data_IF_016232854807
#
_entry.id   IF_016232854807
#
_cell.length_a   1.000
_cell.length_b   1.000
_cell.length_c   1.000
_cell.angle_alpha   90.00
_cell.angle_beta   90.00
_cell.angle_gamma   90.00
#
_symmetry.space_group_name_H-M   'P 1'
#
loop_
_entity.id
_entity.type
_entity.pdbx_description
1 polymer ?
#
# COMPACT_ATOMS: atom_id res chain seq x y z
N UNK A 1 -72.87 26.29 3.96
CA UNK A 1 -71.26 25.83 3.41
C UNK A 1 -70.25 24.81 3.97
N UNK A 2 -70.56 23.36 3.81
CA UNK A 2 -69.55 22.50 4.20
C UNK A 2 -68.64 22.37 3.06
N UNK A 3 -67.30 22.88 3.23
CA UNK A 3 -65.84 22.63 2.47
C UNK A 3 -65.67 21.03 3.26
N UNK A 4 -66.09 20.15 2.49
CA UNK A 4 -65.45 18.61 2.38
C UNK A 4 -63.89 18.71 1.87
N UNK A 5 -62.47 18.98 3.05
CA UNK A 5 -61.15 18.70 2.99
C UNK A 5 -60.79 17.13 2.40
N UNK A 6 -60.51 17.02 1.25
CA UNK A 6 -60.13 15.67 0.94
C UNK A 6 -58.62 15.49 1.04
N UNK A 7 -58.53 14.56 2.39
CA UNK A 7 -57.08 14.27 2.08
C UNK A 7 -56.32 13.39 1.78
N UNK A 8 -55.47 13.73 0.34
CA UNK A 8 -54.75 13.19 -0.39
C UNK A 8 -53.87 12.36 0.46
N UNK A 9 -53.97 11.11 0.34
CA UNK A 9 -53.21 9.96 0.96
C UNK A 9 -52.56 9.56 0.08
N UNK A 10 -51.51 10.14 -0.20
CA UNK A 10 -50.05 9.88 -1.14
C UNK A 10 -49.59 8.22 -0.57
N UNK A 11 -50.02 7.28 -1.64
CA UNK A 11 -49.08 6.28 -1.05
C UNK A 11 -47.47 6.34 -1.06
N UNK A 12 -46.72 6.37 0.36
CA UNK A 12 -45.43 6.16 0.13
C UNK A 12 -44.81 4.58 -0.72
N UNK A 13 -44.88 4.76 -1.76
CA UNK A 13 -44.39 3.66 -3.17
C UNK A 13 -42.67 3.27 -1.86
N UNK A 14 -42.71 2.63 -1.09
CA UNK A 14 -41.37 1.70 -0.43
C UNK A 14 -40.42 1.10 -1.78
N UNK A 15 -39.64 1.77 -2.21
CA UNK A 15 -39.02 1.34 -3.33
C UNK A 15 -38.53 0.50 -2.69
N UNK A 16 -38.52 -0.74 -3.08
CA UNK A 16 -37.93 -2.29 -2.63
C UNK A 16 -36.22 -1.61 -3.08
N UNK A 17 -35.56 -1.81 -2.13
CA UNK A 17 -33.69 -2.33 -2.53
C UNK A 17 -33.52 -3.41 -3.57
N UNK A 18 -32.44 -3.50 -4.66
CA UNK A 18 -31.99 -4.15 -5.81
C UNK A 18 -30.75 -4.27 -5.52
N UNK A 19 -30.45 -5.68 -5.48
CA UNK A 19 -29.55 -6.39 -5.85
C UNK A 19 -28.85 -5.70 -7.34
N UNK A 20 -28.11 -5.39 -7.83
CA UNK A 20 -27.56 -5.14 -9.19
C UNK A 20 -26.46 -5.93 -9.23
N UNK A 21 -25.19 -5.97 -9.00
CA UNK A 21 -24.44 -6.71 -9.33
C UNK A 21 -23.72 -7.89 -8.16
N UNK A 22 -22.54 -8.46 -8.08
CA UNK A 22 -22.06 -8.75 -7.10
C UNK A 22 -20.49 -8.77 -7.73
N UNK A 23 -19.55 -8.13 -7.29
CA UNK A 23 -18.11 -7.82 -7.53
C UNK A 23 -16.90 -8.94 -6.36
N UNK A 24 -16.33 -9.81 -6.44
CA UNK A 24 -15.19 -10.30 -6.06
C UNK A 24 -13.78 -10.06 -6.24
N UNK A 25 -13.18 -10.02 -5.09
CA UNK A 25 -11.74 -9.22 -5.21
C UNK A 25 -10.89 -10.05 -3.86
N UNK A 26 -10.26 -11.40 -4.48
CA UNK A 26 -9.19 -12.21 -3.65
C UNK A 26 -8.06 -11.46 -3.66
N UNK A 27 -7.92 -11.27 -2.53
CA UNK A 27 -6.29 -10.31 -1.86
C UNK A 27 -5.65 -11.83 -1.46
N UNK A 28 -4.49 -12.00 -1.05
CA UNK A 28 -3.43 -12.54 -0.31
C UNK A 28 -4.06 -12.39 1.70
N UNK A 29 -4.29 -11.54 1.30
CA UNK A 29 -4.67 -11.31 2.86
C UNK A 29 -6.39 -11.68 3.55
N UNK A 30 -7.16 -11.52 2.49
CA UNK A 30 -8.76 -11.45 2.42
C UNK A 30 -9.63 -11.65 0.82
N UNK A 31 -10.59 -12.05 1.38
CA UNK A 31 -11.95 -12.07 -0.10
C UNK A 31 -12.61 -11.07 0.26
N UNK A 32 -12.69 -9.98 -0.28
CA UNK A 32 -13.87 -8.87 -0.65
C UNK A 32 -15.06 -9.06 -1.73
N UNK A 33 -16.20 -9.08 -1.29
CA UNK A 33 -17.41 -8.95 -1.94
C UNK A 33 -17.93 -7.69 -1.96
N UNK A 34 -18.25 -7.41 -2.88
CA UNK A 34 -18.93 -5.62 -3.33
C UNK A 34 -20.48 -6.33 -3.79
N UNK A 35 -21.74 -5.89 -3.01
CA UNK A 35 -22.70 -5.75 -3.67
C UNK A 35 -23.47 -4.51 -4.10
N UNK A 36 -23.49 -4.53 -5.14
CA UNK A 36 -24.23 -3.27 -5.81
C UNK A 36 -25.23 -3.05 -5.65
N UNK A 37 -26.03 -2.13 -5.22
CA UNK A 37 -27.33 -1.84 -4.86
C UNK A 37 -27.82 -0.62 -4.88
N UNK A 38 -29.30 -1.11 -5.63
CA UNK A 38 -29.62 0.41 -5.62
C UNK A 38 -29.82 1.56 -4.87
N UNK A 39 -30.49 1.32 -3.73
CA UNK A 39 -30.46 2.21 -2.29
C UNK A 39 -29.50 1.74 -1.02
N UNK A 40 -29.84 2.26 -0.03
CA UNK A 40 -28.58 1.60 1.28
C UNK A 40 -29.73 0.40 1.64
N UNK A 41 -28.52 -0.45 2.09
CA UNK A 41 -29.14 -1.79 2.68
C UNK A 41 -29.59 -1.68 4.04
N UNK A 42 -30.53 -1.90 4.31
CA UNK A 42 -30.96 -2.37 5.51
C UNK A 42 -30.75 -3.88 5.88
N UNK A 43 -29.67 -4.73 6.82
CA UNK A 43 -29.29 -5.75 6.58
C UNK A 43 -28.62 -6.19 8.05
N UNK A 44 -29.18 -7.87 8.27
CA UNK A 44 -28.29 -8.33 9.30
C UNK A 44 -27.82 -9.57 8.91
N UNK A 45 -27.02 -10.22 9.70
CA UNK A 45 -26.09 -11.55 9.23
C UNK A 45 -25.56 -12.03 10.34
N UNK A 46 -25.41 -13.74 9.66
CA UNK A 46 -24.45 -13.89 11.21
C UNK A 46 -23.96 -15.50 10.01
N UNK A 47 -23.21 -16.49 11.15
CA UNK A 47 -21.74 -17.76 10.46
C UNK A 47 -22.80 -18.58 11.21
N UNK A 48 -22.75 -19.60 10.50
CA UNK A 48 -23.21 -21.42 10.60
C UNK A 48 -21.80 -21.61 10.05
N UNK A 49 -22.12 -23.26 11.19
CA UNK A 49 -20.74 -24.11 11.07
C UNK A 49 -21.38 -25.12 10.66
N UNK A 50 -20.74 -26.03 9.99
CA UNK A 50 -20.65 -27.19 9.57
C UNK A 50 -21.86 -27.80 8.60
N UNK A 51 -21.91 -27.14 7.45
CA UNK A 51 -20.54 -26.69 6.78
C UNK A 51 -20.28 -25.25 7.11
N UNK A 52 -19.34 -24.14 7.11
CA UNK A 52 -18.90 -23.02 6.95
C UNK A 52 -19.48 -22.22 6.56
N UNK A 53 -20.61 -20.91 6.99
CA UNK A 53 -21.51 -19.90 6.01
C UNK A 53 -21.32 -18.96 6.36
N UNK A 54 -21.36 -17.78 5.47
CA UNK A 54 -22.09 -16.66 6.34
C UNK A 54 -23.28 -16.44 6.11
N UNK A 55 -24.15 -15.86 6.35
CA UNK A 55 -25.67 -15.57 6.17
C UNK A 55 -26.12 -14.44 6.34
N UNK A 56 -26.16 -13.91 4.68
CA UNK A 56 -26.99 -12.26 4.79
C UNK A 56 -28.29 -12.20 4.55
N UNK A 57 -29.30 -11.48 5.17
CA UNK A 57 -30.29 -11.21 5.27
C UNK A 57 -30.87 -9.66 5.13
N UNK A 58 -31.13 -9.44 4.25
CA UNK A 58 -31.65 -8.07 3.19
C UNK A 58 -32.97 -7.94 3.08
N UNK A 59 -33.30 -6.94 3.84
CA UNK A 59 -35.13 -6.27 3.94
C UNK A 59 -35.23 -5.75 3.18
N UNK A 60 -36.68 -6.00 2.45
CA UNK A 60 -36.89 -5.02 1.38
C UNK A 60 -36.43 -5.04 -0.08
N UNK A 61 -35.86 -6.20 -0.14
CA UNK A 61 -34.78 -6.15 -1.32
C UNK A 61 -35.14 -7.32 -2.11
N UNK A 62 -34.96 -7.03 -3.72
CA UNK A 62 -34.94 -7.74 -5.11
C UNK A 62 -33.56 -8.17 -5.32
N UNK A 63 -33.59 -8.77 -6.33
CA UNK A 63 -32.67 -9.51 -6.84
C UNK A 63 -32.69 -9.26 -8.47
N UNK A 64 -31.26 -8.34 -9.10
CA UNK A 64 -31.03 -8.59 -10.87
C UNK A 64 -30.05 -9.24 -10.60
N UNK A 65 -29.20 -9.42 -9.84
CA UNK A 65 -27.89 -10.03 -10.01
C UNK A 65 -28.06 -11.74 -10.30
N UNK A 66 -27.11 -12.16 -11.19
CA UNK A 66 -27.18 -13.69 -11.78
C UNK A 66 -26.82 -14.64 -10.51
N UNK A 67 -27.47 -15.36 -9.43
CA UNK A 67 -26.97 -16.50 -8.74
C UNK A 67 -26.86 -17.73 -9.41
N UNK A 68 -26.32 -18.77 -8.74
CA UNK A 68 -25.37 -18.68 -7.73
C UNK A 68 -24.19 -17.83 -8.68
N UNK A 69 -23.22 -17.51 -7.51
CA UNK A 69 -21.57 -16.92 -7.95
C UNK A 69 -20.62 -17.55 -7.84
N UNK A 70 -19.80 -18.65 -8.70
CA UNK A 70 -19.20 -19.34 -7.95
C UNK A 70 -18.11 -18.49 -7.85
N UNK A 71 -17.04 -19.00 -7.34
CA UNK A 71 -15.28 -18.71 -6.50
C UNK A 71 -14.59 -19.14 -6.80
N UNK A 72 -13.60 -19.45 -7.81
CA UNK A 72 -12.64 -20.39 -7.74
C UNK A 72 -11.19 -19.81 -7.60
N UNK A 73 -10.65 -18.71 -7.15
CA UNK A 73 -9.31 -18.05 -7.06
C UNK A 73 -9.69 -17.41 -5.22
N UNK A 74 -10.63 -17.53 -4.73
CA UNK A 74 -10.63 -17.12 -3.11
C UNK A 74 -10.14 -18.34 -2.39
N UNK A 75 -9.56 -18.57 -1.06
CA UNK A 75 -8.87 -19.40 -0.52
C UNK A 75 -9.83 -19.17 0.76
N UNK A 76 -11.21 -18.76 0.80
CA UNK A 76 -12.34 -18.50 1.54
C UNK A 76 -13.55 -18.95 1.41
N UNK A 77 -13.96 -18.13 0.03
CA UNK A 77 -15.20 -18.18 -0.12
C UNK A 77 -15.34 -19.21 -1.76
N UNK A 78 -16.25 -20.03 -1.48
CA UNK A 78 -16.55 -21.00 -2.46
C UNK A 78 -17.65 -20.78 -3.31
N UNK A 79 -18.74 -20.07 -3.09
CA UNK A 79 -19.70 -20.01 -3.39
C UNK A 79 -20.68 -18.47 -3.04
N UNK A 80 -21.52 -18.35 -3.37
CA UNK A 80 -22.43 -16.85 -3.06
C UNK A 80 -23.59 -17.86 -3.70
N UNK A 81 -25.58 -17.84 -3.06
CA UNK A 81 -26.51 -18.49 -3.44
C UNK A 81 -27.53 -18.03 -2.86
N UNK A 82 -28.67 -17.93 -3.36
CA UNK A 82 -30.07 -17.97 -2.94
C UNK A 82 -30.51 -18.82 -1.72
N UNK A 83 -30.94 -18.39 -0.41
CA UNK A 83 -31.63 -19.14 0.19
C UNK A 83 -33.16 -18.70 0.70
N UNK A 84 -34.13 -19.69 1.31
CA UNK A 84 -35.36 -19.46 1.82
C UNK A 84 -34.77 -18.22 3.00
N UNK A 85 -35.61 -16.96 2.97
CA UNK A 85 -35.35 -16.30 4.38
C UNK A 85 -36.65 -16.79 4.69
N UNK A 86 -36.32 -16.16 6.66
CA UNK A 86 -37.64 -16.56 7.48
C UNK A 86 -38.48 -15.46 7.61
N UNK A 87 -38.45 -14.63 7.29
CA UNK A 87 -39.07 -13.22 7.01
C UNK A 87 -39.84 -12.91 5.35
N UNK A 88 -40.69 -12.62 5.72
CA UNK A 88 -41.55 -12.40 3.99
C UNK A 88 -40.79 -10.72 3.68
N UNK A 89 -40.89 -10.00 2.59
CA UNK A 89 -40.05 -9.10 2.17
C UNK A 89 -38.56 -9.47 2.43
N UNK A 90 -37.76 -10.09 3.26
CA UNK A 90 -36.39 -10.78 3.30
C UNK A 90 -35.81 -11.13 2.47
N UNK A 91 -34.43 -10.58 1.63
CA UNK A 91 -33.97 -11.85 0.66
C UNK A 91 -32.76 -11.98 1.50
N UNK A 92 -32.40 -13.65 1.44
CA UNK A 92 -31.12 -14.43 2.02
C UNK A 92 -30.14 -14.34 1.13
N UNK A 93 -29.25 -14.27 1.47
CA UNK A 93 -27.73 -15.11 0.49
C UNK A 93 -27.33 -15.58 1.79
N UNK A 94 -26.28 -16.72 1.11
CA UNK A 94 -25.76 -17.75 1.80
C UNK A 94 -24.36 -17.56 0.73
N UNK A 95 -23.18 -17.41 2.12
CA UNK A 95 -21.76 -17.69 0.96
C UNK A 95 -21.47 -18.88 1.60
N UNK A 96 -21.08 -19.63 0.88
CA UNK A 96 -20.12 -20.43 1.38
C UNK A 96 -19.13 -20.63 1.30
N UNK A 97 -18.22 -21.21 2.26
CA UNK A 97 -17.28 -20.85 3.20
C UNK A 97 -16.07 -21.88 2.98
N UNK A 98 -15.11 -21.92 2.34
CA UNK A 98 -14.25 -23.32 2.80
C UNK A 98 -13.42 -23.40 4.08
N UNK A 99 -13.71 -22.67 4.67
CA UNK A 99 -13.06 -22.44 6.27
C UNK A 99 -14.20 -21.28 7.05
N UNK A 100 -13.77 -21.24 8.25
CA UNK A 100 -14.82 -20.36 9.38
C UNK A 100 -13.61 -19.02 9.45
N UNK A 101 -14.59 -18.09 9.13
CA UNK A 101 -13.64 -16.75 9.35
C UNK A 101 -14.75 -15.79 10.17
N UNK A 102 -14.16 -14.45 10.58
CA UNK A 102 -14.83 -13.62 10.54
C UNK A 102 -14.89 -12.75 9.54
N UNK A 103 -16.34 -12.66 9.31
CA UNK A 103 -16.13 -11.58 8.56
C UNK A 103 -16.84 -10.08 8.84
N UNK A 104 -16.34 -8.90 7.90
CA UNK A 104 -16.50 -7.67 7.91
C UNK A 104 -17.74 -7.28 7.42
N UNK A 105 -18.66 -6.90 7.52
CA UNK A 105 -19.92 -6.19 6.73
C UNK A 105 -20.02 -4.38 7.11
N UNK A 106 -19.97 -3.98 6.27
CA UNK A 106 -20.33 -2.20 6.02
C UNK A 106 -20.80 -1.66 4.43
N UNK A 107 -21.28 -0.67 4.65
CA UNK A 107 -22.05 -0.09 3.99
C UNK A 107 -21.19 1.28 2.93
N UNK A 108 -21.28 1.20 2.08
CA UNK A 108 -20.64 2.49 1.04
C UNK A 108 -21.61 3.51 0.53
N UNK A 109 -21.39 4.57 0.90
CA UNK A 109 -22.77 5.61 -0.13
C UNK A 109 -22.41 6.10 -1.77
N UNK A 110 -23.46 6.12 -2.13
CA UNK A 110 -22.66 6.47 -3.87
C UNK A 110 -21.52 7.37 -3.88
N UNK A 111 -20.54 7.35 -5.02
CA UNK A 111 -19.29 8.36 -5.03
C UNK A 111 -20.28 9.66 -5.62
N UNK A 112 -18.95 10.30 -5.25
CA UNK A 112 -19.28 11.62 -5.99
C UNK A 112 -19.02 11.42 -7.47
N UNK A 113 -19.98 12.09 -8.61
CA UNK A 113 -19.71 11.78 -9.37
C UNK A 113 -20.44 10.60 -10.15
N UNK A 114 -20.82 9.46 -9.37
CA UNK A 114 -21.95 8.66 -10.15
C UNK A 114 -21.19 7.61 -10.68
N UNK A 115 -19.63 7.25 -10.22
CA UNK A 115 -18.95 5.85 -10.38
C UNK A 115 -19.74 4.52 -9.78
N UNK A 116 -20.29 4.72 -8.69
CA UNK A 116 -20.95 3.86 -8.22
C UNK A 116 -22.02 4.24 -7.15
N UNK A 117 -22.56 3.04 -7.12
CA UNK A 117 -23.78 3.75 -6.36
C UNK A 117 -24.05 3.25 -4.93
N UNK A 118 -24.95 3.21 -4.39
CA UNK A 118 -24.88 2.55 -2.80
C UNK A 118 -24.08 0.84 -2.63
N UNK A 119 -23.61 0.71 -1.51
CA UNK A 119 -22.95 -0.74 -1.75
C UNK A 119 -22.80 -1.70 -0.49
N UNK A 120 -22.56 -3.00 -0.53
CA UNK A 120 -22.84 -3.63 1.03
C UNK A 120 -21.36 -4.57 0.55
N UNK A 121 -20.06 -3.86 1.30
CA UNK A 121 -18.86 -4.96 1.18
C UNK A 121 -18.99 -5.81 3.00
N UNK A 122 -18.34 -7.09 2.49
CA UNK A 122 -18.29 -8.40 3.00
C UNK A 122 -16.59 -8.55 2.82
N UNK A 123 -15.89 -8.19 4.03
CA UNK A 123 -14.60 -8.74 3.81
C UNK A 123 -14.33 -10.13 4.57
N UNK A 124 -13.76 -11.19 4.07
CA UNK A 124 -13.86 -12.69 4.51
C UNK A 124 -12.26 -12.51 4.80
N UNK A 125 -11.33 -12.20 6.18
CA UNK A 125 -9.78 -12.56 6.11
C UNK A 125 -9.32 -14.18 5.71
N UNK A 126 -8.26 -13.66 5.27
CA UNK A 126 -7.99 -15.75 4.97
C UNK A 126 -7.31 -15.99 6.32
N UNK A 127 -6.79 -15.00 7.13
CA UNK A 127 -6.21 -15.43 8.46
C UNK A 127 -6.76 -15.38 10.36
N UNK A 128 -6.57 -15.62 11.24
CA UNK A 128 -6.74 -15.15 11.88
C UNK A 128 -6.46 -13.74 12.34
N UNK A 129 -7.10 -12.70 12.26
CA UNK A 129 -6.79 -11.66 12.63
C UNK A 129 -6.06 -11.66 13.96
N UNK A 130 -4.73 -11.85 14.19
CA UNK A 130 -4.03 -11.45 15.08
C UNK A 130 -4.42 -9.99 15.27
N UNK A 131 -5.12 -10.11 16.64
CA UNK A 131 -5.46 -8.50 17.09
C UNK A 131 -4.37 -7.78 17.16
N UNK A 132 -4.27 -6.55 16.41
CA UNK A 132 -3.14 -5.69 16.69
C UNK A 132 -3.08 -5.23 18.09
N UNK A 133 -2.38 -5.66 19.16
CA UNK A 133 -2.06 -5.65 20.23
C UNK A 133 -0.93 -5.00 19.85
N UNK A 134 -1.18 -3.07 19.96
CA UNK A 134 -0.42 -2.07 20.09
C UNK A 134 0.88 -2.82 20.63
N UNK A 135 1.52 -2.95 19.94
CA UNK A 135 3.11 -3.48 20.59
C UNK A 135 3.54 -2.59 21.45
N UNK A 136 3.06 -3.08 23.03
CA UNK A 136 4.04 -2.81 23.50
C UNK A 136 4.89 -1.72 23.60
N UNK A 137 6.06 -0.91 23.99
CA UNK A 137 7.56 -0.58 23.72
C UNK A 137 8.04 -1.14 24.29
N UNK A 138 9.15 -2.09 23.73
CA UNK A 138 9.45 -3.09 24.05
C UNK A 138 11.02 -1.66 24.92
N UNK A 139 11.15 -2.03 26.40
CA UNK A 139 11.92 -1.41 26.67
C UNK A 139 13.84 -2.17 26.15
N UNK A 140 14.27 -0.72 26.15
CA UNK A 140 15.43 -1.43 25.78
C UNK A 140 16.29 -2.21 26.45
N UNK A 141 16.23 -3.49 25.79
CA UNK A 141 17.51 -4.88 26.34
C UNK A 141 18.59 -4.52 26.11
N UNK A 142 19.25 -3.59 27.46
CA UNK A 142 20.56 -4.02 27.57
C UNK A 142 21.01 -5.65 28.03
N UNK A 143 21.15 -6.36 26.65
CA UNK A 143 21.76 -7.18 26.72
C UNK A 143 22.75 -7.13 25.81
N UNK A 144 24.09 -7.43 26.44
CA UNK A 144 25.30 -6.98 26.29
C UNK A 144 24.90 -9.15 25.27
N UNK A 145 24.65 -8.79 24.13
CA UNK A 145 24.73 -9.99 23.69
C UNK A 145 26.09 -10.18 22.96
N UNK A 146 26.86 -11.50 23.25
CA UNK A 146 28.16 -11.64 22.32
C UNK A 146 28.35 -11.15 21.10
N UNK A 147 29.88 -10.68 21.30
CA UNK A 147 30.22 -9.97 19.71
C UNK A 147 30.65 -10.87 18.78
N UNK A 148 29.94 -12.03 18.74
CA UNK A 148 30.34 -13.12 17.96
C UNK A 148 29.50 -13.24 16.55
N UNK A 149 28.93 -12.73 15.95
CA UNK A 149 27.99 -12.77 14.89
C UNK A 149 28.64 -11.51 13.87
N UNK A 150 29.69 -11.92 12.84
CA UNK A 150 29.95 -11.30 12.08
C UNK A 150 28.48 -10.54 10.92
N UNK A 151 28.00 -9.08 11.48
CA UNK A 151 26.89 -9.45 11.10
C UNK A 151 27.02 -9.25 9.57
N UNK A 152 26.30 -9.77 8.50
CA UNK A 152 26.36 -9.71 7.27
C UNK A 152 25.57 -8.48 6.59
N UNK A 153 26.24 -7.69 6.20
CA UNK A 153 25.30 -6.45 5.43
C UNK A 153 24.29 -6.59 5.15
N UNK A 154 22.99 -6.06 5.52
CA UNK A 154 21.82 -6.68 4.89
C UNK A 154 20.99 -6.02 3.48
N UNK A 155 20.58 -6.75 3.08
CA UNK A 155 19.99 -6.20 1.31
C UNK A 155 19.16 -5.26 1.76
N UNK A 156 18.63 -4.04 0.78
CA UNK A 156 17.88 -2.61 1.64
C UNK A 156 16.56 -3.49 0.94
N UNK A 157 15.73 -2.92 1.47
CA UNK A 157 14.25 -3.49 1.17
C UNK A 157 13.75 -2.44 1.00
N UNK A 158 12.93 -2.48 -0.49
CA UNK A 158 11.56 -1.22 -0.97
C UNK A 158 10.44 -1.81 -0.77
N UNK A 159 9.73 -1.06 -0.20
CA UNK A 159 8.62 -1.38 -0.49
C UNK A 159 8.01 -0.39 -2.20
N UNK A 160 7.50 -1.15 -2.58
CA UNK A 160 6.68 -0.56 -3.92
C UNK A 160 4.96 -0.42 -3.84
N UNK A 161 4.63 0.93 -3.88
CA UNK A 161 3.00 0.59 -3.47
C UNK A 161 2.19 1.04 -4.82
N UNK A 162 1.97 0.08 -5.80
CA UNK A 162 1.11 0.58 -6.63
C UNK A 162 -0.42 0.62 -6.13
N UNK A 163 -1.14 2.40 -6.51
CA UNK A 163 -2.21 2.45 -6.34
C UNK A 163 -3.00 2.42 -6.53
N UNK A 164 -4.57 2.55 -5.54
CA UNK A 164 -5.72 1.92 -5.94
C UNK A 164 -5.52 0.15 -5.74
N UNK A 165 -6.65 -0.17 -7.22
CA UNK A 165 -6.84 -1.66 -6.97
C UNK A 165 -8.41 -1.92 -6.94
N UNK A 166 -8.24 -3.36 -7.85
CA UNK A 166 -10.16 -4.08 -7.14
C UNK A 166 -11.19 -3.07 -7.60
N UNK A 167 -11.65 -2.82 -6.37
CA UNK A 167 -13.19 -1.86 -6.72
C UNK A 167 -12.57 -0.46 -7.20
N UNK A 168 -11.77 -0.01 -6.55
CA UNK A 168 -10.97 1.50 -6.88
C UNK A 168 -10.27 1.38 -7.77
N UNK A 169 -10.85 2.05 -9.06
CA UNK A 169 -9.74 2.31 -10.29
C UNK A 169 -9.03 3.02 -10.61
N UNK A 170 -8.62 4.15 -9.47
CA UNK A 170 -7.93 5.40 -9.43
C UNK A 170 -8.75 6.09 -10.80
N UNK A 171 -8.29 7.20 -11.37
CA UNK A 171 -8.50 7.99 -12.36
C UNK A 171 -8.85 7.30 -13.95
N UNK A 172 -9.71 7.54 -14.18
CA UNK A 172 -10.20 6.96 -15.32
C UNK A 172 -9.76 7.94 -16.57
N UNK A 173 -9.07 7.14 -17.85
CA UNK A 173 -8.65 8.24 -18.55
C UNK A 173 -10.20 8.37 -19.89
N UNK A 174 -9.75 9.63 -20.32
CA UNK A 174 -10.71 9.95 -21.49
C UNK A 174 -11.50 8.87 -22.60
N UNK A 175 -10.74 7.85 -22.73
CA UNK A 175 -11.27 6.78 -23.13
C UNK A 175 -12.04 6.21 -22.74
N UNK A 176 -12.46 6.56 -21.28
CA UNK A 176 -13.28 5.39 -20.28
C UNK A 176 -12.63 4.02 -20.74
N UNK A 177 -11.76 3.20 -20.86
CA UNK A 177 -11.73 2.18 -21.22
C UNK A 177 -10.21 1.98 -20.24
N UNK A 178 -9.30 2.47 -19.97
CA UNK A 178 -8.41 2.73 -19.51
C UNK A 178 -8.41 2.98 -17.93
N UNK A 179 -7.79 2.90 -16.94
CA UNK A 179 -8.01 2.89 -15.27
C UNK A 179 -6.72 2.80 -14.92
N UNK A 180 -6.21 3.88 -14.04
CA UNK A 180 -4.78 4.28 -13.64
C UNK A 180 -4.67 3.40 -12.85
N UNK A 181 -5.65 2.52 -12.08
CA UNK A 181 -4.66 0.46 -11.06
C UNK A 181 -3.96 -0.01 -12.22
N UNK A 182 -4.27 0.29 -13.59
CA UNK A 182 -4.16 -1.02 -14.40
C UNK A 182 -2.04 -0.42 -14.89
N UNK A 183 -2.30 0.59 -14.85
CA UNK A 183 -1.53 1.47 -15.67
C UNK A 183 -0.03 1.37 -14.59
N UNK A 184 -0.46 1.76 -13.23
CA UNK A 184 0.48 1.68 -11.99
C UNK A 184 1.27 0.69 -11.79
N UNK A 185 0.16 -0.59 -11.70
CA UNK A 185 1.03 -2.10 -11.45
C UNK A 185 1.21 -2.33 -12.69
N UNK A 186 1.43 -2.22 -13.75
CA UNK A 186 2.38 -2.30 -14.59
C UNK A 186 3.22 -1.78 -14.46
N UNK A 187 3.71 -0.55 -14.29
CA UNK A 187 4.47 0.05 -14.38
C UNK A 187 5.33 -0.14 -12.83
N UNK A 188 4.57 -0.47 -11.57
CA UNK A 188 5.14 -1.04 -10.36
C UNK A 188 6.26 -2.33 -10.39
N UNK A 189 5.27 -3.47 -11.51
CA UNK A 189 5.80 -5.01 -11.65
C UNK A 189 7.40 -4.68 -12.56
N UNK A 190 7.49 -3.73 -13.20
CA UNK A 190 8.41 -3.47 -14.25
C UNK A 190 9.86 -2.97 -12.91
N UNK A 191 9.14 -1.78 -12.45
CA UNK A 191 10.32 -1.22 -11.33
C UNK A 191 10.67 -2.11 -10.52
N UNK A 192 9.95 -2.98 -10.03
CA UNK A 192 10.22 -4.35 -8.83
C UNK A 192 11.00 -4.84 -9.98
N UNK A 193 11.49 -5.42 -10.95
CA UNK A 193 12.02 -6.71 -11.79
C UNK A 193 13.09 -5.69 -11.79
N UNK A 194 13.40 -4.72 -12.15
CA UNK A 194 14.70 -3.90 -11.99
C UNK A 194 15.49 -3.53 -10.63
N UNK A 195 14.72 -3.36 -10.02
CA UNK A 195 15.34 -3.46 -8.51
C UNK A 195 16.00 -4.33 -7.88
N UNK A 196 14.96 -5.59 -8.26
CA UNK A 196 15.43 -7.10 -7.47
C UNK A 196 16.58 -7.35 -8.53
N UNK A 197 16.96 -7.27 -9.71
CA UNK A 197 17.84 -7.48 -10.60
C UNK A 197 19.33 -6.49 -10.05
N UNK A 198 18.81 -5.25 -8.78
CA UNK A 198 20.37 -4.56 -8.24
C UNK A 198 20.66 -5.35 -7.37
N UNK A 199 21.96 -5.83 -7.08
CA UNK A 199 22.87 -6.63 -5.98
C UNK A 199 22.38 -5.66 -4.67
N UNK A 200 21.98 -5.83 -3.67
CA UNK A 200 22.04 -5.50 -2.68
C UNK A 200 20.56 -4.95 -2.70
N UNK A 201 18.96 -5.05 -3.25
CA UNK A 201 18.25 -4.59 -2.97
C UNK A 201 17.16 -5.94 -3.33
N UNK A 202 16.37 -5.69 -2.39
CA UNK A 202 14.96 -6.52 -2.53
C UNK A 202 13.67 -5.58 -2.71
N UNK A 203 12.56 -5.87 -3.57
CA UNK A 203 11.31 -5.24 -3.28
C UNK A 203 10.47 -6.31 -2.65
N UNK A 204 9.42 -5.79 -2.40
CA UNK A 204 8.03 -6.18 -2.19
C UNK A 204 6.61 -5.09 -2.15
N UNK A 205 5.77 -5.46 -3.38
CA UNK A 205 4.58 -4.67 -3.66
C UNK A 205 3.91 -4.61 -2.81
N UNK A 206 2.54 -3.51 -2.36
CA UNK A 206 1.23 -3.68 -1.15
C UNK A 206 0.21 -4.21 -1.98
N UNK A 207 0.57 -4.70 -3.50
CA UNK A 207 -0.53 -5.23 -3.82
C UNK A 207 0.32 -5.78 -5.63
N UNK A 208 0.43 -7.11 -5.63
CA UNK A 208 0.33 -8.05 -7.03
C UNK A 208 -0.46 -8.06 -8.12
N UNK A 209 -1.63 -8.21 -7.92
CA UNK A 209 -3.00 -7.97 -8.51
C UNK A 209 -3.82 -6.91 -8.21
N UNK A 210 -5.09 -7.36 -9.40
CA UNK A 210 -6.03 -6.23 -9.26
C UNK A 210 -7.01 -6.42 -8.27
N UNK A 211 -6.52 -6.00 -6.33
CA UNK A 211 -7.16 -6.23 -5.39
C UNK A 211 -6.96 -4.85 -4.96
N UNK A 212 -7.98 -4.54 -3.60
CA UNK A 212 -7.92 -3.35 -2.91
C UNK A 212 -7.06 -3.23 -1.96
N UNK A 213 -6.63 -2.38 -1.25
CA UNK A 213 -5.56 -2.36 -0.57
C UNK A 213 -5.51 -0.70 0.20
N UNK A 214 -6.44 -0.65 1.57
CA UNK A 214 -6.33 0.18 2.00
C UNK A 214 -5.26 1.12 2.53
N UNK A 215 -5.40 2.62 2.74
CA UNK A 215 -4.06 3.11 2.63
C UNK A 215 -3.12 3.25 4.54
N UNK A 216 -4.31 2.89 5.25
CA UNK A 216 -3.28 2.10 5.97
C UNK A 216 -2.80 0.89 6.37
N UNK A 217 -3.10 0.30 5.54
CA UNK A 217 -2.51 -1.01 5.22
C UNK A 217 -1.08 -1.36 4.33
N UNK A 218 -1.17 0.17 3.51
CA UNK A 218 0.14 0.16 2.49
C UNK A 218 1.02 0.29 3.09
N UNK A 219 0.92 1.58 4.68
CA UNK A 219 1.93 1.77 5.17
C UNK A 219 2.42 0.72 6.36
N UNK A 220 1.19 0.53 6.71
CA UNK A 220 1.40 -1.14 7.99
C UNK A 220 2.48 -1.77 7.15
N UNK A 221 1.88 -2.51 5.72
CA UNK A 221 3.11 -3.59 5.17
C UNK A 221 4.32 -3.19 5.62
N UNK A 222 4.53 -1.64 4.97
CA UNK A 222 5.91 -0.81 4.27
C UNK A 222 6.62 -1.04 6.09
N UNK A 223 5.74 -1.32 6.99
CA UNK A 223 6.54 -1.13 8.42
C UNK A 223 6.51 -2.18 9.03
N UNK A 224 5.51 -3.20 8.52
CA UNK A 224 5.44 -4.94 9.06
C UNK A 224 6.89 -5.21 8.51
N UNK A 225 7.19 -4.82 7.87
CA UNK A 225 8.41 -5.59 6.57
C UNK A 225 9.52 -4.94 6.58
N UNK A 226 9.85 -3.91 8.11
CA UNK A 226 11.10 -3.07 8.38
C UNK A 226 11.51 -2.51 6.74
N UNK A 227 10.77 -2.00 6.06
CA UNK A 227 11.49 -1.23 4.83
C UNK A 227 12.31 -0.16 4.78
N UNK A 228 13.35 0.16 4.17
CA UNK A 228 13.75 1.01 3.97
C UNK A 228 13.31 2.00 3.33
N UNK A 229 12.23 2.06 2.22
CA UNK A 229 11.94 2.91 1.40
C UNK A 229 10.99 2.75 0.93
N UNK A 230 9.64 3.67 1.15
CA UNK A 230 8.34 3.13 0.37
C UNK A 230 8.37 4.28 -0.62
N UNK A 231 7.94 3.89 -2.19
CA UNK A 231 7.44 3.85 -3.16
C UNK A 231 5.91 4.10 -3.68
N UNK A 232 5.17 4.84 -3.74
CA UNK A 232 3.63 5.06 -4.34
C UNK A 232 4.04 5.17 -5.64
N UNK A 233 3.20 4.47 -6.66
CA UNK A 233 3.02 4.90 -8.17
C UNK A 233 1.89 4.95 -8.60
N UNK A 234 1.53 6.37 -9.42
CA UNK A 234 0.29 6.70 -9.33
C UNK A 234 0.00 7.64 -10.64
N UNK A 235 -0.48 7.79 -11.45
CA UNK A 235 -1.20 7.98 -12.63
C UNK A 235 -2.54 9.09 -12.85
N UNK A 236 -2.68 9.69 -11.54
CA UNK A 236 -4.01 10.70 -11.65
C UNK A 236 -4.08 11.37 -12.54
N UNK A 237 -5.50 11.90 -12.20
CA UNK A 237 -6.12 12.88 -13.10
C UNK A 237 -6.25 14.51 -12.44
N UNK A 238 -6.42 14.79 -13.30
CA UNK A 238 -7.00 16.76 -12.97
C UNK A 238 -7.89 17.25 -13.87
N UNK A 239 -9.11 17.92 -13.15
CA UNK A 239 -10.39 18.11 -13.29
C UNK A 239 -9.96 18.59 -15.31
N UNK A 240 -9.41 18.87 -15.59
CA UNK A 240 -8.65 19.50 -17.08
C UNK A 240 -8.01 18.60 -17.46
N UNK A 241 -7.88 18.02 -19.12
CA UNK A 241 -7.11 17.65 -19.58
C UNK A 241 -6.06 18.20 -20.26
N UNK A 242 -5.69 19.31 -19.83
CA UNK A 242 -4.10 20.18 -20.15
C UNK A 242 -2.82 19.11 -19.31
N UNK A 243 -3.16 19.33 -18.29
CA UNK A 243 -1.82 18.99 -16.84
C UNK A 243 -1.72 17.31 -17.71
N UNK A 244 -0.05 17.52 -17.87
CA UNK A 244 0.83 16.65 -18.43
C UNK A 244 2.12 16.17 -17.68
N UNK A 245 2.73 15.27 -17.90
CA UNK A 245 4.13 14.90 -16.88
C UNK A 245 4.49 14.75 -16.16
N UNK A 246 4.81 13.89 -15.35
CA UNK A 246 5.48 13.67 -14.21
C UNK A 246 5.82 14.31 -12.87
N UNK A 247 5.46 14.21 -11.60
CA UNK A 247 5.58 14.98 -10.61
C UNK A 247 5.94 13.86 -9.50
N UNK A 248 6.25 14.24 -8.31
CA UNK A 248 7.02 13.37 -7.17
C UNK A 248 6.80 14.42 -5.78
N UNK A 249 5.60 13.39 -5.20
CA UNK A 249 4.93 14.21 -3.92
C UNK A 249 6.12 13.59 -2.64
N UNK A 250 6.34 14.61 -1.64
CA UNK A 250 6.69 14.28 -0.36
C UNK A 250 5.48 14.85 0.83
N UNK A 251 6.39 13.82 1.95
CA UNK A 251 5.40 14.05 3.11
C UNK A 251 5.96 15.75 3.91
N UNK A 252 4.83 16.53 4.01
CA UNK A 252 4.80 17.46 5.00
C UNK A 252 3.80 17.96 5.45
N UNK A 253 3.73 17.80 6.78
CA UNK A 253 2.77 17.56 7.68
C UNK A 253 2.13 18.95 8.02
N UNK A 254 2.73 20.19 7.70
CA UNK A 254 2.28 21.39 7.57
C UNK A 254 1.48 22.23 6.57
N UNK A 255 1.62 21.64 5.62
CA UNK A 255 0.85 21.96 4.04
C UNK A 255 0.75 21.55 2.63
N UNK A 256 0.25 21.04 1.97
CA UNK A 256 -0.02 21.07 0.37
C UNK A 256 0.36 22.81 0.19
N UNK A 257 1.46 22.92 -0.72
CA UNK A 257 1.76 24.12 -1.14
C UNK A 257 0.91 24.88 -2.98
N UNK A 258 0.48 23.72 -3.26
CA UNK A 258 -0.04 23.76 -4.21
C UNK A 258 -1.33 23.28 -5.10
N UNK A 259 -1.98 23.96 -5.84
CA UNK A 259 -3.63 23.72 -6.33
C UNK A 259 -3.48 22.06 -6.49
N UNK A 260 -2.50 21.48 -7.02
CA UNK A 260 -2.65 20.04 -7.79
C UNK A 260 -2.14 18.93 -6.58
N UNK A 261 -1.04 19.41 -5.26
CA UNK A 261 -1.37 18.88 -4.00
C UNK A 261 -2.27 18.86 -3.59
N UNK A 262 -3.29 19.72 -3.48
CA UNK A 262 -4.57 19.63 -2.70
C UNK A 262 -5.89 19.08 -3.60
N UNK A 263 -5.59 18.62 -4.52
CA UNK A 263 -6.39 18.11 -5.51
C UNK A 263 -6.03 16.58 -5.62
N UNK A 264 -4.78 16.11 -5.85
CA UNK A 264 -4.40 14.81 -5.12
C UNK A 264 -5.02 13.97 -3.82
N UNK A 265 -4.84 15.29 -2.51
CA UNK A 265 -5.02 14.69 -1.40
C UNK A 265 -6.69 14.39 -1.27
N UNK A 266 -7.24 15.30 -2.05
CA UNK A 266 -8.82 15.09 -2.17
C UNK A 266 -9.08 13.88 -2.43
N UNK A 267 -8.37 13.19 -3.91
CA UNK A 267 -8.47 12.32 -4.59
C UNK A 267 -8.11 11.01 -3.95
N UNK A 268 -7.28 10.90 -3.21
CA UNK A 268 -6.63 9.84 -2.58
C UNK A 268 -7.56 9.60 -1.22
N UNK A 269 -7.76 10.41 -0.82
CA UNK A 269 -9.42 10.63 0.59
C UNK A 269 -10.66 10.14 0.15
N UNK A 270 -10.97 10.42 -1.38
CA UNK A 270 -11.66 9.52 -1.79
C UNK A 270 -11.54 8.23 -2.61
N UNK A 271 -10.78 7.58 -2.73
CA UNK A 271 -10.15 6.63 -2.72
C UNK A 271 -10.28 5.31 -1.83
N UNK A 272 -10.42 6.07 -0.78
CA UNK A 272 -10.97 5.30 0.93
C UNK A 272 -12.14 5.36 1.11
N UNK A 273 -12.77 6.23 0.47
CA UNK A 273 -14.56 6.12 0.09
C UNK A 273 -15.44 4.71 -0.76
N UNK A 274 -13.95 4.63 -1.94
CA UNK A 274 -14.55 4.10 -2.91
C UNK A 274 -14.26 1.99 -2.32
N UNK A 275 -13.11 2.24 -1.35
CA UNK A 275 -13.19 0.98 -1.02
C UNK A 275 -12.86 0.53 0.69
N UNK A 276 -12.98 1.68 1.40
CA UNK A 276 -12.70 1.34 2.86
C UNK A 276 -13.65 2.11 3.73
N UNK A 277 -13.61 1.14 5.01
CA UNK A 277 -14.97 1.36 6.14
C UNK A 277 -14.91 2.35 6.59
N UNK A 278 -14.09 3.82 6.02
CA UNK A 278 -14.31 4.99 6.30
C UNK A 278 -13.84 5.54 7.95
N UNK A 279 -13.32 4.42 8.44
CA UNK A 279 -12.62 4.52 9.80
C UNK A 279 -11.46 5.39 10.31
N UNK A 280 -10.46 5.30 8.71
CA UNK A 280 -8.85 5.58 9.01
C UNK A 280 -8.25 6.36 9.50
N UNK A 281 -8.84 6.81 9.83
CA UNK A 281 -8.40 8.50 10.64
C UNK A 281 -8.81 8.84 12.29
N UNK A 282 -9.29 7.72 12.93
CA UNK A 282 -8.81 7.73 14.42
C UNK A 282 -7.67 7.31 14.90
N UNK A 283 -7.15 8.30 14.90
CA UNK A 283 -5.24 7.68 15.74
C UNK A 283 -6.14 7.96 17.34
N UNK A 284 -5.98 7.39 18.10
CA UNK A 284 -5.92 6.85 19.46
C UNK A 284 -4.66 7.50 19.83
N UNK A 285 -4.83 8.57 20.38
CA UNK A 285 -3.50 9.15 21.15
C UNK A 285 -3.89 9.28 22.58
N UNK A 286 -3.55 8.45 22.91
CA UNK A 286 -3.03 8.76 24.63
C UNK A 286 -2.23 8.36 25.43
N UNK A 287 -1.10 9.38 24.52
CA UNK A 287 0.38 9.15 25.47
C UNK A 287 1.19 10.42 24.71
N UNK A 288 1.16 11.52 25.50
CA UNK A 288 1.30 12.65 24.96
C UNK A 288 2.74 13.33 25.14
N UNK A 289 3.39 12.96 26.15
CA UNK A 289 4.59 13.95 26.11
C UNK A 289 5.98 13.45 26.03
N UNK A 290 6.10 11.77 25.99
CA UNK A 290 7.72 11.75 25.88
C UNK A 290 8.04 11.25 24.21
N UNK A 291 6.84 10.90 23.71
CA UNK A 291 7.35 10.31 22.65
C UNK A 291 7.28 11.47 21.34
N UNK A 292 7.14 12.44 21.73
CA UNK A 292 6.42 13.46 20.33
C UNK A 292 7.41 14.35 19.70
N UNK A 293 8.84 14.28 20.96
CA UNK A 293 10.08 14.90 20.42
C UNK A 293 11.00 13.77 19.29
N UNK A 294 10.69 12.41 19.76
CA UNK A 294 11.64 11.49 18.93
C UNK A 294 10.72 11.54 17.96
N UNK A 295 9.20 11.63 17.53
CA UNK A 295 8.18 11.26 16.82
C UNK A 295 8.72 12.31 15.43
N UNK A 296 8.18 13.56 15.87
CA UNK A 296 8.92 14.91 15.65
C UNK A 296 10.13 14.62 14.90
N UNK A 297 11.46 14.22 15.52
CA UNK A 297 12.70 14.32 14.44
C UNK A 297 12.60 12.83 14.17
N UNK A 298 12.31 11.90 13.98
CA UNK A 298 12.07 10.66 13.14
C UNK A 298 10.93 11.15 11.53
N UNK A 299 9.93 11.96 11.70
CA UNK A 299 9.45 12.56 10.66
C UNK A 299 10.46 13.75 10.14
N UNK A 300 11.09 14.37 10.73
CA UNK A 300 12.07 14.98 10.22
C UNK A 300 12.90 14.39 9.08
N UNK A 301 13.56 13.64 9.62
CA UNK A 301 14.63 12.81 9.09
C UNK A 301 14.03 12.11 7.93
N UNK A 302 12.96 11.38 7.91
CA UNK A 302 11.96 11.04 6.92
C UNK A 302 11.71 11.84 5.36
N UNK A 303 11.22 13.04 5.91
CA UNK A 303 10.57 14.18 5.00
C UNK A 303 12.22 14.84 4.21
N UNK A 304 13.76 15.04 4.88
CA UNK A 304 14.77 15.15 4.12
C UNK A 304 15.03 14.34 3.00
N UNK A 305 14.66 12.81 3.70
CA UNK A 305 15.69 11.92 2.82
C UNK A 305 14.16 11.25 1.79
N UNK A 306 13.16 11.54 1.56
CA UNK A 306 11.94 11.81 0.48
C UNK A 306 12.19 12.77 0.06
N UNK A 307 12.81 13.70 0.08
CA UNK A 307 12.76 14.96 -0.44
C UNK A 307 14.34 14.74 -1.83
N UNK A 308 14.83 14.01 -0.76
CA UNK A 308 16.65 13.35 -1.71
C UNK A 308 15.97 12.69 -2.88
N UNK A 309 15.36 11.74 -2.07
CA UNK A 309 14.83 10.68 -3.12
C UNK A 309 13.94 10.96 -4.75
N UNK A 310 13.26 12.24 -3.91
CA UNK A 310 12.24 12.74 -5.04
C UNK A 310 13.02 13.49 -5.85
N UNK A 311 13.93 14.54 -5.46
CA UNK A 311 14.62 14.71 -6.22
C UNK A 311 15.47 14.10 -7.44
N UNK A 312 16.01 13.10 -6.92
CA UNK A 312 17.06 12.18 -7.85
C UNK A 312 15.68 11.51 -8.56
N UNK A 313 14.22 11.31 -8.62
CA UNK A 313 13.58 10.42 -9.72
C UNK A 313 12.99 11.48 -10.55
N UNK A 314 12.70 12.64 -9.59
CA UNK A 314 13.05 13.60 -10.98
C UNK A 314 13.79 13.99 -11.96
N UNK A 315 14.82 14.28 -11.24
CA UNK A 315 15.72 14.16 -12.29
C UNK A 315 16.10 13.46 -13.59
N UNK A 316 15.98 11.64 -12.78
CA UNK A 316 15.77 10.87 -13.85
C UNK A 316 14.53 10.84 -14.87
N UNK A 317 13.50 11.12 -14.05
CA UNK A 317 12.26 11.00 -15.27
C UNK A 317 11.89 11.83 -15.86
N UNK A 318 12.80 13.15 -15.99
CA UNK A 318 12.30 14.25 -16.77
C UNK A 318 13.77 14.21 -17.82
N UNK A 319 14.62 12.71 -17.84
CA UNK A 319 15.34 12.22 -19.34
C UNK A 319 14.68 11.57 -20.24
N UNK A 320 13.14 11.27 -19.38
CA UNK A 320 12.71 10.18 -20.43
C UNK A 320 11.00 10.30 -20.86
N UNK A 321 10.39 11.54 -19.66
CA UNK A 321 9.17 11.65 -19.77
C UNK A 321 8.93 13.07 -19.99
N UNK A 322 7.97 14.26 -19.88
CA UNK A 322 7.92 15.55 -19.79
C UNK A 322 7.35 15.53 -18.16
N UNK A 323 7.77 16.45 -17.17
CA UNK A 323 7.51 16.47 -15.75
C UNK A 323 6.87 18.00 -15.78
N UNK A 324 5.74 17.20 -14.81
CA UNK A 324 4.55 18.80 -14.58
C UNK A 324 5.27 19.60 -13.78
N UNK A 325 6.04 18.87 -12.80
CA UNK A 325 6.86 20.07 -11.80
C UNK A 325 8.43 19.04 -11.94
N UNK A 326 9.16 19.77 -12.12
CA UNK A 326 10.99 20.01 -11.82
C UNK A 326 11.72 19.92 -10.76
N UNK A 327 10.65 19.96 -9.57
CA UNK A 327 10.89 20.25 -7.82
C UNK A 327 10.23 18.97 -6.93
N UNK A 328 10.44 18.35 -5.84
CA UNK A 328 9.25 17.67 -4.94
C UNK A 328 8.31 18.46 -4.72
N UNK A 329 7.21 18.35 -4.84
CA UNK A 329 5.64 19.10 -3.99
C UNK A 329 5.83 18.30 -2.61
N UNK A 330 5.32 19.29 -1.68
CA UNK A 330 5.05 19.05 -0.70
C UNK A 330 3.58 18.82 -0.37
N UNK A 331 2.87 18.06 0.47
CA UNK A 331 1.65 17.41 0.34
C UNK A 331 1.69 16.58 2.19
N UNK A 332 0.37 16.30 1.95
CA UNK A 332 0.04 15.08 3.41
C UNK A 332 -0.82 14.23 3.48
N UNK A 333 -0.18 13.44 2.22
CA UNK A 333 -0.90 12.20 2.12
C UNK A 333 -0.78 11.11 3.04
N UNK A 334 -1.79 10.42 2.94
CA UNK A 334 -1.55 9.52 3.90
C UNK A 334 -0.60 8.30 4.21
N UNK A 335 -1.04 7.53 2.81
CA UNK A 335 0.24 6.70 2.43
C UNK A 335 1.60 7.06 2.55
N UNK A 336 2.42 8.65 2.90
CA UNK A 336 4.10 8.96 3.24
C UNK A 336 4.03 9.54 4.61
N UNK A 337 2.66 9.02 5.40
CA UNK A 337 2.86 9.72 7.06
C UNK A 337 3.48 8.30 7.84
N UNK A 338 4.79 7.97 7.39
CA UNK A 338 5.51 6.97 8.01
C UNK A 338 6.51 7.52 8.40
N UNK A 339 6.57 7.61 9.93
CA UNK A 339 7.68 7.99 10.45
C UNK A 339 9.51 8.02 10.33
N UNK A 340 9.37 6.91 10.20
CA UNK A 340 10.44 5.89 9.96
C UNK A 340 10.98 5.68 8.70
N UNK A 341 9.98 5.48 7.60
CA UNK A 341 10.50 5.02 6.14
C UNK A 341 10.01 6.38 5.01
N UNK A 342 11.40 6.75 4.80
CA UNK A 342 11.19 7.63 3.94
C UNK A 342 10.60 7.15 2.90
N UNK A 343 9.55 8.61 2.88
CA UNK A 343 8.30 7.77 1.18
C UNK A 343 8.58 8.85 0.46
N UNK A 344 7.80 7.86 -0.90
CA UNK A 344 7.81 9.69 -1.69
C UNK A 344 6.68 8.63 -2.98
N UNK A 345 5.40 9.60 -3.39
CA UNK A 345 4.27 9.72 -4.06
C UNK A 345 5.13 9.99 -5.73
N UNK A 346 5.08 8.82 -6.64
CA UNK A 346 4.93 9.61 -7.98
C UNK A 346 4.45 9.47 -8.68
N UNK A 347 3.58 10.68 -9.31
CA UNK A 347 3.04 10.45 -10.82
C UNK A 347 4.01 10.43 -11.79
N UNK A 348 3.29 9.46 -12.66
CA UNK A 348 3.91 9.00 -14.01
C UNK A 348 3.57 9.78 -15.12
N UNK A 349 2.31 10.24 -14.88
CA UNK A 349 1.45 11.38 -15.95
C UNK A 349 0.28 11.52 -15.22
N UNK A 350 -0.25 12.89 -16.17
CA UNK A 350 -1.71 12.25 -15.56
C UNK A 350 -2.73 12.06 -17.12
N UNK A 351 -3.48 11.00 -16.33
CA UNK A 351 -4.32 9.66 -17.32
C UNK A 351 -5.40 11.02 -17.59
N UNK A 352 -5.91 11.76 -17.40
CA UNK A 352 -6.74 12.44 -18.09
C UNK A 352 -6.43 12.97 -19.27
N UNK A 353 -5.39 13.33 -19.30
CA UNK A 353 -4.77 14.36 -20.71
C UNK A 353 -4.63 12.87 -21.62
N UNK A 354 -5.40 13.15 -22.74
CA UNK A 354 -5.04 12.00 -23.65
C UNK A 354 -4.35 11.52 -24.35
N UNK A 355 -2.68 12.52 -24.63
CA UNK A 355 -1.72 12.27 -25.10
C UNK A 355 -0.75 11.04 -24.23
N UNK A 356 -0.68 11.80 -22.46
CA UNK A 356 -0.65 10.71 -21.09
C UNK A 356 -0.98 9.12 -21.53
N UNK A 357 -2.90 9.31 -21.54
CA UNK A 357 -3.23 8.01 -21.51
C UNK A 357 -3.05 6.83 -22.34
N UNK A 358 -2.01 7.35 -23.73
CA UNK A 358 -1.96 6.53 -24.36
C UNK A 358 -0.25 6.27 -24.02
N UNK A 359 0.84 6.77 -23.34
CA UNK A 359 1.92 6.64 -23.18
C UNK A 359 2.00 5.62 -21.82
N UNK A 360 1.01 6.02 -21.10
CA UNK A 360 0.86 5.21 -19.68
C UNK A 360 0.82 3.85 -19.93
N UNK A 361 -0.15 3.36 -21.04
CA UNK A 361 -0.25 2.34 -21.66
C UNK A 361 0.69 1.61 -22.34
N UNK A 362 1.96 2.20 -23.54
CA UNK A 362 2.92 2.08 -24.35
C UNK A 362 3.92 1.05 -22.82
N UNK A 363 4.16 0.00 -23.27
CA UNK A 363 4.74 -0.97 -22.92
C UNK A 363 6.48 -0.57 -22.73
N UNK A 364 6.94 0.26 -24.07
CA UNK A 364 8.40 0.71 -24.14
C UNK A 364 8.40 2.25 -23.04
N UNK A 365 6.93 2.83 -23.06
CA UNK A 365 6.82 3.97 -22.17
C UNK A 365 7.08 3.72 -20.55
N UNK A 366 6.16 2.72 -20.34
CA UNK A 366 6.35 1.85 -18.99
C UNK A 366 7.64 1.47 -18.33
N UNK A 367 8.46 0.65 -19.15
CA UNK A 367 10.03 0.94 -19.02
C UNK A 367 11.05 1.45 -19.12
N UNK A 368 10.46 2.38 -19.52
CA UNK A 368 11.73 3.58 -19.23
C UNK A 368 11.49 4.48 -18.06
N UNK A 369 10.02 4.84 -18.06
CA UNK A 369 10.03 4.92 -16.30
C UNK A 369 10.51 4.68 -15.83
N UNK A 370 10.18 3.05 -15.43
CA UNK A 370 10.57 2.11 -14.50
C UNK A 370 12.11 2.05 -14.44
N UNK A 371 12.88 2.10 -15.23
CA UNK A 371 14.14 2.50 -15.57
C UNK A 371 14.89 3.66 -15.06
N UNK A 372 14.04 4.80 -15.32
CA UNK A 372 14.27 6.03 -14.91
C UNK A 372 13.95 5.89 -13.38
N UNK A 373 13.18 5.47 -12.80
CA UNK A 373 12.79 5.91 -11.49
C UNK A 373 13.93 4.65 -10.79
N UNK A 374 14.06 3.59 -11.04
CA UNK A 374 15.31 2.54 -10.72
C UNK A 374 16.81 3.00 -10.61
N UNK A 375 16.98 3.91 -11.23
CA UNK A 375 17.95 4.16 -11.73
C UNK A 375 18.36 5.37 -10.54
N UNK A 376 17.51 6.19 -10.30
CA UNK A 376 17.47 7.19 -9.49
C UNK A 376 17.70 6.75 -7.30
N UNK A 377 16.71 5.59 -7.93
CA UNK A 377 16.67 4.94 -6.58
C UNK A 377 18.09 3.93 -6.38
N UNK A 378 18.64 3.85 -6.71
CA UNK A 378 19.77 3.23 -6.76
C UNK A 378 21.11 4.43 -6.69
N UNK A 379 21.07 5.52 -7.11
CA UNK A 379 22.19 6.44 -7.03
C UNK A 379 21.25 7.17 -5.56
N UNK A 380 20.31 7.34 -5.25
CA UNK A 380 19.92 7.76 -4.12
C UNK A 380 20.52 6.89 -2.96
N UNK A 381 20.59 5.68 -2.83
CA UNK A 381 21.02 4.62 -2.35
C UNK A 381 22.79 4.45 -1.67
N UNK A 382 23.44 4.60 -3.02
CA UNK A 382 24.75 5.04 -3.14
C UNK A 382 25.03 5.94 -1.86
N UNK A 383 24.74 7.34 -2.52
CA UNK A 383 24.81 9.11 -2.19
C UNK A 383 24.03 8.58 -0.48
N UNK A 384 23.34 7.82 -0.28
CA UNK A 384 22.73 8.34 0.97
C UNK A 384 22.64 6.73 1.51
N UNK A 385 23.34 5.45 1.93
CA UNK A 385 23.07 4.62 2.66
C UNK A 385 22.80 4.31 3.89
N UNK A 386 21.57 3.42 4.03
CA UNK A 386 21.34 2.72 5.04
C UNK A 386 22.05 2.12 5.86
N UNK A 387 22.20 2.87 7.16
CA UNK A 387 23.38 1.70 8.21
C UNK A 387 22.84 0.12 8.00
N UNK A 388 23.66 -0.39 8.21
CA UNK A 388 23.62 -2.17 8.21
C UNK A 388 24.01 -2.51 6.85
N UNK A 389 23.88 -2.04 5.90
CA UNK A 389 22.90 -2.57 4.43
C UNK A 389 24.57 -2.66 3.81
N UNK A 390 24.32 -3.41 2.64
CA UNK A 390 25.02 -3.77 1.37
C UNK A 390 26.11 -2.01 0.85
N UNK A 391 24.83 -1.22 1.19
CA UNK A 391 25.37 -0.09 0.44
C UNK A 391 26.30 1.12 1.72
N UNK A 392 26.06 0.58 3.01
CA UNK A 392 26.69 1.44 3.75
C UNK A 392 28.33 1.19 3.60
N UNK A 393 28.84 2.89 3.67
CA UNK A 393 30.73 2.14 3.70
C UNK A 393 31.75 1.33 4.83
N UNK A 394 30.46 0.93 6.09
CA UNK A 394 30.91 -0.04 6.95
C UNK A 394 30.32 -1.53 6.43
N UNK A 395 30.02 -1.47 5.46
CA UNK A 395 29.87 -2.84 4.75
C UNK A 395 30.70 -3.24 3.80
N UNK A 396 31.77 -2.43 3.36
CA UNK A 396 32.46 -2.56 2.38
C UNK A 396 33.99 -3.54 3.30
N UNK A 397 34.25 -4.62 2.98
CA UNK A 397 35.65 -5.13 3.77
C UNK A 397 36.66 -4.24 3.88
N UNK A 398 36.93 -4.56 5.19
CA UNK A 398 37.74 -3.98 5.74
C UNK A 398 39.17 -4.42 5.59
N UNK A 399 39.99 -3.99 4.81
CA UNK A 399 41.21 -4.76 4.81
C UNK A 399 42.47 -4.15 5.19
N UNK A 400 42.82 -4.80 6.42
CA UNK A 400 44.15 -4.32 6.68
C UNK A 400 45.19 -5.11 6.71
N UNK A 401 46.38 -4.49 6.12
CA UNK A 401 47.37 -5.02 5.59
C UNK A 401 48.52 -5.36 7.09
N UNK A 402 48.84 -6.42 7.00
CA UNK A 402 49.70 -6.79 8.45
C UNK A 402 51.03 -6.13 8.30
N UNK A 403 51.70 -5.09 9.31
CA UNK A 403 52.38 -4.68 9.42
C UNK A 403 53.10 -5.73 10.80
N UNK A 404 55.15 -5.53 10.56
CA UNK A 404 55.70 -5.97 11.88
C UNK A 404 55.40 -5.65 13.05
N UNK A 405 55.05 -6.93 14.00
CA UNK A 405 55.05 -7.39 15.14
C UNK A 405 53.18 -7.82 15.38
N UNK A 406 52.55 -7.37 14.51
CA UNK A 406 51.17 -7.41 14.18
C UNK A 406 50.95 -8.96 14.42
N UNK A 407 49.95 -9.65 15.69
CA UNK A 407 49.40 -10.61 15.62
C UNK A 407 47.94 -10.65 15.40
N UNK A 408 47.15 -11.86 14.87
CA UNK A 408 45.79 -11.70 14.65
C UNK A 408 44.78 -10.85 15.63
N UNK A 409 45.28 -11.72 17.19
CA UNK A 409 44.71 -11.04 18.41
C UNK A 409 45.04 -9.43 18.28
N UNK A 410 45.66 -9.03 18.32
CA UNK A 410 46.29 -7.48 18.11
C UNK A 410 45.19 -6.73 17.10
N UNK A 411 45.44 -7.16 15.67
CA UNK A 411 44.50 -7.12 15.22
C UNK A 411 42.91 -6.93 14.91
N UNK A 412 42.36 -8.00 15.59
CA UNK A 412 41.22 -8.38 15.65
C UNK A 412 40.36 -7.15 16.84
N UNK A 413 41.66 -7.37 17.80
CA UNK A 413 41.35 -5.92 19.56
C UNK A 413 40.81 -4.71 18.24
N UNK A 414 41.82 -4.33 17.58
CA UNK A 414 42.01 -3.49 17.12
C UNK A 414 40.59 -2.81 16.07
N UNK A 415 39.92 -3.99 15.51
CA UNK A 415 38.69 -4.09 14.79
C UNK A 415 37.53 -4.05 15.39
N UNK A 416 37.49 -4.38 16.65
CA UNK A 416 36.49 -4.52 17.42
C UNK A 416 35.67 -6.25 16.96
N UNK A 417 36.73 -7.07 16.66
CA UNK A 417 36.18 -8.37 16.47
C UNK A 417 37.10 -9.43 17.22
N UNK A 418 37.17 -11.22 17.01
CA UNK A 418 38.26 -11.87 17.23
C UNK A 418 38.82 -12.56 16.72
N UNK A 419 39.59 -13.61 16.90
CA UNK A 419 41.15 -14.07 15.89
C UNK A 419 40.08 -14.94 15.24
N UNK A 420 38.93 -15.92 15.57
CA UNK A 420 38.33 -17.19 15.65
C UNK A 420 37.19 -16.77 13.94
N UNK A 421 36.99 -15.39 14.30
CA UNK A 421 35.98 -14.40 13.11
C UNK A 421 37.08 -14.18 12.19
N UNK A 422 38.31 -13.64 12.48
CA UNK A 422 39.06 -12.95 11.22
C UNK A 422 39.84 -14.63 10.08
N UNK A 423 39.78 -15.68 11.01
CA UNK A 423 40.52 -16.98 10.86
C UNK A 423 39.00 -17.23 9.64
N UNK A 424 37.83 -17.21 9.73
CA UNK A 424 37.10 -17.92 9.09
C UNK A 424 36.59 -16.86 8.17
N UNK A 425 36.83 -15.42 8.01
CA UNK A 425 36.42 -15.03 7.10
C UNK A 425 37.34 -14.46 5.78
N UNK A 426 39.16 -14.99 6.25
CA UNK A 426 40.07 -14.76 5.51
C UNK A 426 40.45 -16.59 5.30
N UNK A 427 40.02 -17.25 5.41
CA UNK A 427 40.07 -18.43 5.12
C UNK A 427 41.21 -19.13 5.96
N UNK A 428 41.63 -18.72 7.07
CA UNK A 428 43.40 -18.88 7.62
C UNK A 428 43.46 -19.97 8.32
N UNK A 429 44.15 -20.71 7.52
CA UNK A 429 44.17 -22.54 8.67
C UNK A 429 45.41 -22.12 10.06
N UNK A 430 45.60 -21.27 10.00
CA UNK A 430 46.49 -20.75 11.19
C UNK A 430 46.58 -19.58 11.94
N UNK A 431 46.86 -19.15 12.78
CA UNK A 431 46.85 -17.89 14.11
C UNK A 431 48.23 -16.87 12.99
N UNK A 432 49.03 -17.43 12.71
CA UNK A 432 50.14 -16.98 12.06
C UNK A 432 50.21 -16.25 10.65
N UNK A 433 50.59 -14.92 10.44
CA UNK A 433 50.37 -14.04 9.30
C UNK A 433 51.85 -13.67 8.78
N UNK A 434 52.04 -13.26 8.12
CA UNK A 434 52.98 -12.66 6.90
C UNK A 434 53.06 -10.93 7.16
N UNK A 435 53.67 -10.62 7.24
CA UNK A 435 53.92 -9.17 6.89
C UNK A 435 53.77 -8.65 5.48
N UNK A 436 52.86 -7.96 4.97
CA UNK A 436 52.22 -7.36 4.02
C UNK A 436 50.92 -8.30 3.61
N UNK A 437 50.72 -9.50 4.27
CA UNK A 437 49.58 -10.41 3.81
C UNK A 437 48.08 -9.21 3.96
#
# INVERSE_FOLDING_TARGET
TFVATFLLIIPNVAFANVVKSFRVWPSPDETRVVIDLGSEADYSYFSLSGPDRLVVDMKDTTMQAKLPVTVSDSPVLKLVRKSSPPEKGTYRLVFELKKNVQAELFKLSPTPGGQYGHRLVIDLPHGKKTATTAAKPSKPATTSKDMSTVQRAQEVLIVIDPGHGGEDPGSIGPSRRKYEKDAVLSISRKLAAQLDATPGIKTRMTRTGDYFVNLNRRVAFARENDAHLLISVHADAFTSPQPRGGSVFVLNTRRANTEIARWVENHEKQSELLGGSGNAFVTNTKDRNVNQTLLDLQFSHSQKEGYKLATEILGEMGRVAHLHNTKPINTSLAVLRSPQIPSVLVETGFISNPTEEKLLFQRAHQDKLAQAISKAVVKYLKDNPPEGTVFSPSSKPMVHIVKRGESLSVIANKYGTNSKALMAENKLKSTSLAVGQ
#
